data_IF_547498945365
#
_entry.id   IF_547498945365
#
_cell.length_a   1.000
_cell.length_b   1.000
_cell.length_c   1.000
_cell.angle_alpha   90.00
_cell.angle_beta   90.00
_cell.angle_gamma   90.00
#
_symmetry.space_group_name_H-M   'P 1'
#
loop_
_entity.id
_entity.type
_entity.pdbx_description
1 polymer ?
#
# COMPACT_ATOMS: atom_id res chain seq x y z
N UNK A 1 -18.58 3.82 6.18
CA UNK A 1 -18.87 4.23 7.85
C UNK A 1 -18.01 4.40 8.81
N UNK A 2 -17.71 5.53 9.63
CA UNK A 2 -16.46 5.35 10.42
C UNK A 2 -17.27 4.13 11.73
N UNK A 3 -16.69 3.46 12.45
CA UNK A 3 -17.05 2.65 13.04
C UNK A 3 -16.46 3.22 14.77
N UNK A 4 -18.18 3.84 15.24
CA UNK A 4 -18.22 4.10 16.59
C UNK A 4 -18.42 3.59 17.32
N UNK A 5 -17.04 2.39 18.07
CA UNK A 5 -17.19 1.38 18.57
C UNK A 5 -15.91 2.13 19.79
N UNK A 6 -15.56 2.53 21.28
CA UNK A 6 -14.55 3.04 21.39
C UNK A 6 -13.52 2.06 22.40
N UNK A 7 -14.26 0.53 22.74
CA UNK A 7 -13.53 -0.42 22.98
C UNK A 7 -12.75 -0.74 22.06
N UNK A 8 -13.42 -1.23 20.73
CA UNK A 8 -12.78 -1.28 19.80
C UNK A 8 -11.31 -0.30 19.22
N UNK A 9 -12.24 1.05 19.10
CA UNK A 9 -10.78 2.00 18.88
C UNK A 9 -9.99 2.33 19.82
N UNK A 10 -10.00 2.04 20.95
CA UNK A 10 -8.88 1.90 22.45
C UNK A 10 -8.40 0.98 21.99
N UNK A 11 -8.71 -0.30 21.73
CA UNK A 11 -8.24 -1.67 21.28
C UNK A 11 -7.35 -1.29 20.73
N UNK A 12 -7.32 -0.99 19.45
CA UNK A 12 -6.63 -0.45 18.02
C UNK A 12 -5.67 0.20 17.89
N UNK A 13 -5.85 1.50 19.02
CA UNK A 13 -4.97 2.34 19.17
C UNK A 13 -3.51 1.80 20.53
N UNK A 14 -4.22 0.77 21.08
CA UNK A 14 -3.17 0.31 22.44
C UNK A 14 -2.27 -0.42 21.54
N UNK A 15 -2.79 -1.43 20.34
CA UNK A 15 -1.67 -2.10 19.50
C UNK A 15 -0.97 -0.58 18.51
N UNK A 16 -1.31 -0.06 18.06
CA UNK A 16 -0.62 0.20 17.27
C UNK A 16 0.20 1.52 17.51
N UNK A 17 -0.39 1.74 18.68
CA UNK A 17 1.00 2.57 19.23
C UNK A 17 2.23 2.58 19.95
N UNK A 18 2.18 1.21 20.34
CA UNK A 18 2.84 0.29 20.77
C UNK A 18 4.36 -0.02 19.98
N UNK A 19 3.61 -0.32 18.11
CA UNK A 19 4.13 -0.68 17.46
C UNK A 19 4.67 0.93 16.33
N UNK A 20 3.87 2.02 16.50
CA UNK A 20 4.22 3.23 16.23
C UNK A 20 5.44 3.98 17.15
N UNK A 21 5.62 3.79 18.27
CA UNK A 21 7.10 3.82 18.81
C UNK A 21 8.34 3.45 18.77
N UNK A 22 8.08 2.45 17.99
CA UNK A 22 9.60 1.64 16.94
C UNK A 22 9.76 2.42 15.80
N UNK A 23 8.49 2.83 15.18
CA UNK A 23 8.54 3.55 13.92
C UNK A 23 9.72 4.92 14.06
N UNK A 24 9.84 5.21 15.24
CA UNK A 24 10.72 6.96 15.03
C UNK A 24 10.82 7.71 14.43
N UNK A 25 10.12 7.77 13.80
CA UNK A 25 9.60 8.91 12.32
C UNK A 25 9.34 10.51 13.15
N UNK A 26 10.60 11.06 13.42
CA UNK A 26 10.23 12.41 13.78
C UNK A 26 9.10 13.08 14.05
N UNK A 27 8.60 12.54 14.95
CA UNK A 27 7.36 13.04 15.66
C UNK A 27 6.02 13.08 14.47
N UNK A 28 6.07 11.76 13.87
CA UNK A 28 4.39 11.22 13.27
C UNK A 28 4.07 11.07 14.15
N UNK A 29 2.67 11.76 14.43
CA UNK A 29 1.75 10.95 15.39
C UNK A 29 1.02 9.87 14.44
N UNK A 30 0.35 9.05 15.10
CA UNK A 30 -0.41 8.23 14.92
C UNK A 30 -1.98 7.59 15.17
N UNK A 31 -3.08 7.52 14.45
CA UNK A 31 -4.39 7.29 14.78
C UNK A 31 -5.04 6.13 13.97
N UNK A 32 -5.53 5.09 14.85
CA UNK A 32 -5.78 3.90 14.66
C UNK A 32 -7.06 4.38 14.87
N UNK A 33 -8.00 3.89 13.87
CA UNK A 33 -9.53 3.48 14.17
C UNK A 33 -9.87 2.48 13.06
N UNK A 34 -11.58 2.15 13.55
CA UNK A 34 -12.10 1.32 12.75
C UNK A 34 -13.10 2.10 11.83
N UNK A 35 -13.46 0.75 10.62
CA UNK A 35 -14.19 1.06 9.44
C UNK A 35 -15.51 -0.04 9.77
N UNK A 36 -16.71 0.97 9.48
CA UNK A 36 -17.32 -0.30 8.79
C UNK A 36 -17.41 -1.11 7.69
N UNK A 37 -17.16 -1.59 7.66
CA UNK A 37 -16.71 -2.48 6.11
C UNK A 37 -16.72 -3.99 6.42
N UNK A 38 -17.01 -4.67 5.65
CA UNK A 38 -17.07 -6.07 5.81
C UNK A 38 -15.92 -6.78 4.73
N UNK A 39 -15.15 -5.88 4.03
CA UNK A 39 -14.13 -5.95 3.20
C UNK A 39 -12.96 -6.25 4.15
N UNK A 40 -11.87 -7.23 3.73
CA UNK A 40 -10.69 -7.44 4.77
C UNK A 40 -10.23 -6.47 4.06
N UNK A 41 -9.83 -5.31 4.91
CA UNK A 41 -8.75 -4.29 4.27
C UNK A 41 -8.18 -3.26 5.16
N UNK A 42 -6.84 -2.40 5.48
CA UNK A 42 -6.30 -1.52 5.91
C UNK A 42 -6.10 -0.27 5.35
N UNK A 43 -5.73 0.67 5.66
CA UNK A 43 -5.43 1.27 4.43
C UNK A 43 -4.45 2.85 5.45
N UNK A 44 -3.54 3.36 5.04
CA UNK A 44 -2.96 4.79 5.60
C UNK A 44 -3.72 5.57 4.76
N UNK A 45 -4.01 6.35 5.39
CA UNK A 45 -4.43 8.31 5.24
C UNK A 45 -3.14 9.33 5.68
N UNK A 46 -3.08 10.10 4.51
CA UNK A 46 -1.66 11.52 5.16
C UNK A 46 -2.34 12.07 5.94
N UNK A 47 -1.28 12.03 7.12
CA UNK A 47 -1.24 12.67 8.53
C UNK A 47 -1.51 11.72 9.46
N UNK A 48 -0.80 10.31 9.52
CA UNK A 48 -0.51 9.16 10.43
C UNK A 48 -1.99 8.45 10.98
N UNK A 49 -2.90 8.73 9.81
CA UNK A 49 -4.21 7.81 9.93
C UNK A 49 -3.97 6.79 9.11
N UNK A 50 -4.53 5.95 10.24
CA UNK A 50 -4.86 3.90 9.71
C UNK A 50 -5.95 3.49 9.85
N UNK A 51 -6.79 3.27 9.04
CA UNK A 51 -7.62 2.99 8.89
C UNK A 51 -7.74 1.15 8.65
N UNK A 52 -8.95 0.31 9.58
CA UNK A 52 -8.79 -0.69 9.78
C UNK A 52 -10.64 -1.07 9.53
N UNK A 53 -11.24 -2.42 8.42
CA UNK A 53 -11.98 -2.77 8.81
C UNK A 53 -12.46 -3.84 9.55
N UNK A 54 -13.63 -3.57 9.87
CA UNK A 54 -14.16 -4.94 10.64
C UNK A 54 -14.06 -6.20 10.04
N UNK A 55 -14.44 -6.04 8.77
CA UNK A 55 -14.33 -7.37 8.18
C UNK A 55 -12.47 -7.91 8.55
N UNK A 56 -11.43 -7.18 8.64
CA UNK A 56 -10.56 -7.70 8.73
C UNK A 56 -10.20 -7.74 9.89
N UNK A 57 -10.79 -7.24 11.09
CA UNK A 57 -10.30 -7.18 12.37
C UNK A 57 -11.02 -8.39 13.01
N UNK A 58 -12.22 -8.81 12.34
CA UNK A 58 -13.31 -10.38 12.85
C UNK A 58 -12.38 -11.46 12.19
N UNK A 59 -11.37 -11.30 10.74
CA UNK A 59 -10.61 -12.38 10.29
C UNK A 59 -9.14 -12.70 10.94
N UNK A 60 -8.84 -11.99 11.33
CA UNK A 60 -7.32 -12.03 12.26
C UNK A 60 -7.65 -12.92 13.67
N UNK A 61 -6.55 -13.90 13.47
CA UNK A 61 -6.70 -15.35 13.87
C UNK A 61 -6.51 -14.82 15.65
N UNK A 62 -4.96 -14.06 15.62
CA UNK A 62 -4.47 -13.60 16.76
C UNK A 62 -4.18 -11.96 16.92
N UNK A 63 -3.80 -11.50 18.31
CA UNK A 63 -3.36 -10.03 18.31
C UNK A 63 -2.01 -9.71 17.10
N UNK A 64 -1.47 -10.88 16.96
CA UNK A 64 0.34 -10.65 16.18
C UNK A 64 -0.44 -10.29 14.46
N UNK A 65 -1.45 -10.89 13.95
CA UNK A 65 -1.90 -11.30 13.15
C UNK A 65 -2.50 -9.78 12.48
N UNK A 66 -3.29 -8.92 13.73
CA UNK A 66 -4.00 -7.54 13.52
C UNK A 66 -2.64 -6.79 13.28
N UNK A 67 -1.29 -6.80 14.51
CA UNK A 67 -0.12 -6.34 14.80
C UNK A 67 0.38 -5.99 13.34
N UNK A 68 0.62 -7.19 12.38
CA UNK A 68 1.23 -7.26 11.64
C UNK A 68 0.87 -6.41 10.51
N UNK A 69 -0.42 -6.16 10.08
CA UNK A 69 -0.80 -5.78 9.17
C UNK A 69 -0.68 -3.86 9.41
N UNK A 70 -0.99 -3.46 11.16
CA UNK A 70 -0.41 -2.61 11.29
C UNK A 70 0.64 -2.30 11.44
N UNK A 71 1.66 -2.72 11.67
CA UNK A 71 2.87 -2.62 11.12
C UNK A 71 3.33 -2.33 9.61
N UNK A 72 2.54 -3.31 8.56
CA UNK A 72 2.82 -3.03 7.29
C UNK A 72 2.13 -1.65 7.06
N UNK A 73 0.97 -0.75 7.80
CA UNK A 73 0.41 0.47 7.17
C UNK A 73 1.15 1.58 7.63
N UNK A 74 2.07 1.46 9.02
CA UNK A 74 2.97 2.28 9.66
C UNK A 74 4.23 2.16 8.74
N UNK A 75 4.87 1.27 8.29
CA UNK A 75 5.86 0.93 7.21
C UNK A 75 5.44 2.01 5.84
N UNK A 76 4.00 2.11 5.42
CA UNK A 76 3.69 2.72 4.31
C UNK A 76 3.74 4.18 4.28
N UNK A 77 3.56 4.61 5.87
CA UNK A 77 3.31 6.06 6.07
C UNK A 77 4.47 6.86 6.27
N UNK A 78 5.66 6.03 7.16
CA UNK A 78 6.84 6.32 7.40
C UNK A 78 7.51 5.88 5.85
N UNK A 79 7.69 5.18 5.30
CA UNK A 79 8.31 5.22 4.07
C UNK A 79 7.82 6.45 3.12
N UNK A 80 6.45 6.98 3.70
CA UNK A 80 6.08 8.62 2.43
C UNK A 80 5.50 7.75 1.10
N UNK A 81 4.78 6.08 1.60
CA UNK A 81 4.72 5.92 0.16
C UNK A 81 3.81 6.39 -0.82
N UNK A 82 2.71 7.27 0.02
CA UNK A 82 1.71 7.54 -1.01
C UNK A 82 2.33 8.79 -1.85
N UNK A 83 3.22 10.05 -0.58
CA UNK A 83 3.96 10.81 -1.61
C UNK A 83 4.28 10.46 -2.46
N UNK A 84 5.59 9.88 -2.23
CA UNK A 84 6.11 8.76 -3.51
C UNK A 84 5.75 8.49 -4.61
N UNK A 85 4.11 7.46 -4.97
CA UNK A 85 3.71 7.12 -5.44
C UNK A 85 3.33 8.33 -6.49
N UNK A 86 2.45 10.03 -5.61
CA UNK A 86 2.26 10.31 -6.29
C UNK A 86 3.44 11.12 -7.56
N UNK A 87 4.21 11.30 -7.07
CA UNK A 87 5.35 11.36 -7.94
C UNK A 87 6.09 10.61 -8.88
N UNK A 88 6.07 9.31 -8.61
CA UNK A 88 5.92 8.46 -9.58
C UNK A 88 4.73 8.19 -11.08
N UNK A 89 3.38 8.77 -10.43
CA UNK A 89 2.53 8.75 -11.24
C UNK A 89 3.24 10.42 -12.25
N UNK A 90 3.33 10.98 -11.72
CA UNK A 90 3.24 12.08 -12.73
C UNK A 90 4.77 11.94 -13.87
N UNK A 91 5.98 10.83 -13.59
CA UNK A 91 6.88 10.19 -14.47
C UNK A 91 5.94 9.76 -15.09
N UNK A 92 5.21 8.37 -14.56
CA UNK A 92 4.90 7.94 -16.09
C UNK A 92 3.62 8.30 -17.14
N UNK A 93 3.19 9.76 -16.16
CA UNK A 93 2.48 10.57 -17.19
C UNK A 93 2.88 10.91 -18.03
N UNK A 94 4.24 11.75 -18.05
CA UNK A 94 5.31 12.51 -19.15
C UNK A 94 6.06 11.01 -19.62
N UNK A 95 5.74 10.17 -19.63
CA UNK A 95 6.32 8.81 -20.71
C UNK A 95 5.38 8.96 -21.49
N UNK A 96 3.97 8.70 -21.05
CA UNK A 96 3.00 8.32 -21.75
C UNK A 96 2.76 9.64 -22.94
N UNK A 97 3.19 10.76 -22.63
CA UNK A 97 2.90 11.87 -23.57
C UNK A 97 3.50 12.08 -24.15
N UNK A 98 5.54 11.99 -23.72
CA UNK A 98 6.09 11.52 -24.87
C UNK A 98 6.27 10.13 -25.82
N UNK A 99 5.48 9.70 -25.56
CA UNK A 99 5.13 8.23 -26.41
C UNK A 99 4.47 8.44 -27.36
N UNK A 100 3.44 9.24 -26.60
CA UNK A 100 2.10 9.85 -27.76
C UNK A 100 2.47 10.91 -29.15
N UNK A 101 3.72 11.90 -28.49
CA UNK A 101 4.57 12.57 -28.92
C UNK A 101 5.51 11.95 -30.17
N UNK A 102 6.09 10.91 -30.00
CA UNK A 102 6.95 10.00 -30.53
C UNK A 102 5.69 9.72 -31.61
N UNK A 103 4.54 8.97 -31.07
CA UNK A 103 3.94 8.29 -32.35
C UNK A 103 3.07 9.23 -33.67
N UNK A 104 3.12 10.36 -33.00
CA UNK A 104 2.28 11.31 -33.85
C UNK A 104 3.73 11.94 -35.07
N UNK A 105 5.11 11.66 -34.35
CA UNK A 105 6.28 12.54 -35.32
C UNK A 105 6.85 11.06 -36.24
N UNK A 106 6.66 9.97 -35.44
CA UNK A 106 7.02 8.61 -36.45
C UNK A 106 5.91 8.28 -37.41
N UNK A 107 4.17 8.36 -37.18
CA UNK A 107 3.43 8.98 -38.25
C UNK A 107 3.32 9.31 -39.27
N UNK A 108 4.37 10.59 -38.78
CA UNK A 108 4.55 11.76 -39.70
C UNK A 108 5.75 11.56 -41.09
N UNK A 109 6.30 11.20 -40.27
CA UNK A 109 7.52 10.85 -40.84
C UNK A 109 7.54 9.43 -41.84
N UNK A 110 6.84 8.62 -41.19
CA UNK A 110 6.82 7.33 -42.40
C UNK A 110 6.08 6.77 -43.07
N UNK A 111 4.31 8.04 -43.21
CA UNK A 111 3.17 7.99 -43.28
C UNK A 111 2.94 6.79 -43.41
N UNK A 112 3.06 6.03 -42.30
CA UNK A 112 2.09 4.75 -41.73
C UNK A 112 1.74 4.86 -39.88
N UNK A 113 0.56 4.78 -40.13
CA UNK A 113 -0.18 5.22 -38.89
C UNK A 113 0.10 4.04 -37.87
N UNK A 114 0.12 2.69 -38.26
CA UNK A 114 0.75 1.42 -37.56
C UNK A 114 2.01 1.64 -36.96
N UNK A 115 2.62 2.52 -37.43
CA UNK A 115 4.18 2.78 -36.79
C UNK A 115 3.99 3.67 -35.42
N UNK A 116 3.05 4.67 -35.90
CA UNK A 116 2.58 5.17 -34.73
C UNK A 116 2.24 5.01 -33.46
N UNK A 117 0.97 3.96 -33.94
CA UNK A 117 0.54 2.98 -32.95
C UNK A 117 1.41 2.11 -32.24
N UNK A 118 2.81 1.38 -33.03
CA UNK A 118 3.38 0.75 -32.44
C UNK A 118 4.19 1.39 -31.28
N UNK A 119 4.68 2.60 -31.69
CA UNK A 119 5.20 3.74 -30.45
C UNK A 119 4.71 3.57 -28.96
N UNK A 120 3.25 4.16 -29.67
CA UNK A 120 2.04 4.61 -28.45
C UNK A 120 1.86 3.32 -27.85
N UNK A 121 2.00 1.98 -27.91
CA UNK A 121 1.74 0.59 -27.52
C UNK A 121 2.68 0.32 -26.60
N UNK A 122 3.96 0.73 -27.19
CA UNK A 122 5.43 0.67 -26.19
C UNK A 122 5.76 1.64 -25.35
N UNK A 123 5.17 2.51 -25.20
CA UNK A 123 5.18 3.45 -24.58
C UNK A 123 4.47 3.40 -23.17
N UNK A 124 2.85 2.97 -23.50
CA UNK A 124 2.35 2.48 -22.22
C UNK A 124 2.28 1.48 -22.04
N UNK A 125 2.92 0.28 -22.36
CA UNK A 125 3.24 -1.01 -21.68
C UNK A 125 4.71 -0.78 -20.51
N UNK A 126 5.59 0.55 -21.33
CA UNK A 126 6.45 0.79 -20.57
C UNK A 126 6.08 1.34 -18.99
N UNK A 127 4.90 2.49 -19.27
CA UNK A 127 4.47 3.48 -18.17
C UNK A 127 4.12 2.32 -17.13
N UNK A 128 2.90 1.51 -17.24
CA UNK A 128 2.48 0.98 -16.42
C UNK A 128 3.58 -0.25 -16.17
N UNK A 129 4.77 -0.78 -16.89
CA UNK A 129 5.50 -1.47 -16.50
C UNK A 129 6.34 -0.98 -15.00
N UNK A 130 6.49 0.42 -15.47
CA UNK A 130 7.10 1.18 -14.47
C UNK A 130 6.60 1.40 -12.55
N UNK A 131 4.82 1.40 -12.86
CA UNK A 131 4.16 1.55 -12.05
C UNK A 131 4.01 -0.19 -11.12
N UNK A 132 4.16 -0.80 -12.01
CA UNK A 132 4.04 -2.46 -11.26
C UNK A 132 5.18 -2.42 -10.21
N UNK A 133 6.42 -1.96 -11.12
CA UNK A 133 7.83 -2.57 -10.18
C UNK A 133 7.99 -1.20 -9.04
N UNK A 134 7.21 -0.30 -9.26
CA UNK A 134 7.58 0.92 -8.20
C UNK A 134 6.77 0.63 -7.05
N UNK A 135 5.19 -0.38 -7.51
CA UNK A 135 4.45 -0.48 -5.98
C UNK A 135 5.32 -1.86 -5.98
N UNK A 136 5.23 -2.48 -6.23
CA UNK A 136 6.15 -4.28 -5.60
C UNK A 136 7.49 -3.67 -4.99
N UNK A 137 8.32 -2.56 -5.05
CA UNK A 137 9.09 -1.71 -4.15
C UNK A 137 8.70 -1.61 -3.11
N UNK A 138 7.50 -0.90 -3.30
CA UNK A 138 7.03 -0.20 -1.92
C UNK A 138 6.22 -1.15 -0.88
N UNK A 139 5.47 -2.18 -1.46
CA UNK A 139 5.30 -3.22 -0.68
C UNK A 139 6.48 -4.25 0.43
N UNK A 140 7.45 -4.48 -0.42
CA UNK A 140 8.33 -5.25 -0.27
C UNK A 140 9.04 -4.39 0.80
N UNK A 141 9.48 -2.91 0.64
CA UNK A 141 10.06 -1.42 1.57
C UNK A 141 8.93 -1.65 2.65
N UNK A 142 7.59 -2.05 3.01
CA UNK A 142 6.47 -1.77 3.72
C UNK A 142 6.87 -3.39 4.71
N UNK A 143 6.82 -4.25 3.71
CA UNK A 143 6.88 -5.78 4.85
C UNK A 143 7.99 -5.42 5.67
N UNK A 144 9.25 -5.14 5.27
CA UNK A 144 10.66 -4.95 5.65
C UNK A 144 11.07 -4.29 6.50
N UNK A 145 10.25 -3.00 6.58
CA UNK A 145 10.54 -2.21 8.07
C UNK A 145 9.05 -2.46 9.05
N UNK A 146 7.89 -3.03 8.59
CA UNK A 146 7.17 -3.27 9.51
C UNK A 146 6.98 -4.60 10.24
N UNK A 147 8.05 -5.63 9.66
CA UNK A 147 8.06 -6.58 10.26
C UNK A 147 9.08 -6.50 11.69
N UNK A 148 10.53 -5.22 11.16
CA UNK A 148 11.34 -4.83 12.38
C UNK A 148 10.79 -4.23 13.54
N UNK A 149 9.83 -3.39 13.18
CA UNK A 149 8.66 -2.42 13.99
C UNK A 149 7.72 -3.54 15.15
N UNK A 150 7.12 -4.39 13.83
CA UNK A 150 6.54 -5.67 15.15
C UNK A 150 7.12 -6.17 15.58
N UNK A 151 8.43 -6.82 15.21
CA UNK A 151 8.99 -7.28 16.22
C UNK A 151 9.77 -6.39 17.50
N UNK A 152 10.21 -5.42 17.05
CA UNK A 152 10.94 -4.54 18.39
C UNK A 152 10.01 -4.18 19.54
N UNK A 153 8.34 -4.04 18.76
CA UNK A 153 7.47 -3.87 19.81
C UNK A 153 6.92 -5.06 20.77
N UNK A 154 7.35 -6.46 20.12
CA UNK A 154 7.42 -7.52 21.33
C UNK A 154 6.09 -8.53 20.67
N UNK A 155 5.60 -7.91 19.24
CA UNK A 155 4.58 -8.96 18.68
C UNK A 155 5.48 -9.85 18.00
N UNK A 156 4.80 -11.17 17.47
CA UNK A 156 5.61 -12.40 16.69
C UNK A 156 5.55 -11.85 15.21
N UNK A 157 6.88 -11.92 15.24
CA UNK A 157 7.06 -11.10 13.41
C UNK A 157 5.97 -12.28 12.57
N UNK A 158 6.12 -13.37 12.56
CA UNK A 158 5.62 -14.34 11.48
C UNK A 158 3.55 -14.03 11.64
N UNK A 159 3.38 -13.32 12.55
CA UNK A 159 1.46 -12.29 12.61
C UNK A 159 1.82 -11.80 11.23
N UNK A 160 2.07 -11.02 10.32
CA UNK A 160 2.34 -10.29 9.08
C UNK A 160 2.24 -11.74 8.55
N UNK A 161 3.17 -12.67 8.03
CA UNK A 161 3.40 -13.71 7.24
C UNK A 161 1.69 -14.69 7.25
N UNK A 162 0.98 -14.60 8.64
CA UNK A 162 0.32 -15.70 8.77
C UNK A 162 -1.33 -14.84 8.26
N UNK A 163 -1.56 -13.54 8.32
CA UNK A 163 -1.94 -12.75 8.01
C UNK A 163 -2.47 -12.79 6.58
N UNK A 164 -1.59 -12.59 5.35
CA UNK A 164 -1.36 -12.73 4.23
C UNK A 164 -1.34 -14.49 3.69
N UNK A 165 -1.25 -15.20 4.42
CA UNK A 165 -1.34 -16.37 4.50
C UNK A 165 -2.75 -16.81 4.60
N UNK A 166 -3.75 -16.12 5.52
CA UNK A 166 -5.02 -16.43 5.81
C UNK A 166 -5.71 -15.37 4.81
N UNK A 167 -5.61 -14.45 3.99
CA UNK A 167 -5.82 -14.02 3.02
C UNK A 167 -5.53 -14.78 1.57
N UNK A 168 -4.84 -15.31 0.97
CA UNK A 168 -4.50 -16.13 0.55
C UNK A 168 -5.43 -17.15 0.31
N UNK A 169 -5.90 -17.81 1.60
CA UNK A 169 -6.71 -18.84 1.91
C UNK A 169 -8.54 -18.47 1.34
N UNK A 170 -8.95 -17.05 2.11
CA UNK A 170 -10.41 -16.52 1.41
C UNK A 170 -10.14 -16.26 0.17
N UNK A 171 -9.19 -16.05 -0.69
CA UNK A 171 -9.41 -15.16 -2.00
C UNK A 171 -9.22 -16.53 -2.75
N UNK A 172 -8.74 -17.85 -2.55
CA UNK A 172 -8.50 -18.80 -3.08
C UNK A 172 -9.01 -18.95 -4.74
N UNK A 173 -8.43 -20.23 -5.31
CA UNK A 173 -8.61 -20.00 -6.98
C UNK A 173 -10.35 -20.23 -7.39
N UNK A 174 -10.92 -19.02 -7.64
CA UNK A 174 -11.91 -19.29 -8.46
C UNK A 174 -12.09 -20.06 -9.54
#
# INVERSE_FOLDING_TARGET
>A
AYFDDPETNEFLQSIGSRIAVEAQDGGQTFTFFGVRDKSINAFALPGGFIGMNTGLITRTSNESELAGVMAHEIGHVVQRHIARAYVAQRGSSLTALAGLLGAVLIGAVTGSADAGMGVMAISQGAAMQQQINFTRMEEHEADRVGIGYLSAAGFDPDGMAGFFSTMGRLQGPS
#
